data_IF_598891839968
#
_entry.id   IF_598891839968
#
_cell.length_a   1.000
_cell.length_b   1.000
_cell.length_c   1.000
_cell.angle_alpha   90.00
_cell.angle_beta   90.00
_cell.angle_gamma   90.00
#
_symmetry.space_group_name_H-M   'P 1'
#
loop_
_entity.id
_entity.type
_entity.pdbx_description
1 polymer ?
#
# COMPACT_ATOMS: atom_id res chain seq x y z
N UNK A 1 -22.04 20.49 -5.97
CA UNK A 1 -20.63 20.05 -5.16
C UNK A 1 -19.91 20.43 -4.00
N UNK A 2 -20.32 19.94 -3.16
CA UNK A 2 -19.34 20.45 -1.81
C UNK A 2 -17.73 19.62 -2.43
N UNK A 3 -16.91 21.15 -2.12
CA UNK A 3 -15.61 20.79 -2.39
C UNK A 3 -14.78 20.09 -0.92
N UNK A 4 -14.98 18.88 -1.03
CA UNK A 4 -14.32 18.17 0.38
C UNK A 4 -12.72 19.13 0.44
N UNK A 5 -12.56 19.59 1.39
CA UNK A 5 -11.17 19.73 1.86
C UNK A 5 -10.65 18.44 2.86
N UNK A 6 -9.33 18.44 2.77
CA UNK A 6 -8.30 17.71 3.49
C UNK A 6 -8.78 17.68 5.09
N UNK A 7 -9.38 19.20 5.39
CA UNK A 7 -9.98 19.04 6.88
C UNK A 7 -11.10 18.76 7.21
N UNK A 8 -12.04 18.16 6.51
CA UNK A 8 -13.49 17.65 6.47
C UNK A 8 -13.33 16.02 6.26
N UNK A 9 -11.99 15.32 6.09
CA UNK A 9 -10.88 13.95 6.53
C UNK A 9 -11.17 13.84 8.24
N UNK A 10 -11.38 12.82 8.60
CA UNK A 10 -10.76 12.59 10.11
C UNK A 10 -9.69 11.36 10.06
N UNK A 11 -8.80 11.30 10.69
CA UNK A 11 -8.14 10.38 11.42
C UNK A 11 -8.41 8.74 11.33
N UNK A 12 -8.56 7.47 10.63
CA UNK A 12 -9.17 6.73 10.62
C UNK A 12 -8.47 5.29 11.89
N UNK A 13 -8.74 5.43 12.76
CA UNK A 13 -7.79 4.44 13.51
C UNK A 13 -8.57 2.76 12.80
N UNK A 14 -8.27 1.93 12.91
CA UNK A 14 -7.97 0.45 11.81
C UNK A 14 -8.28 -0.49 13.09
N UNK A 15 -9.04 -1.54 12.97
CA UNK A 15 -9.17 -2.40 14.38
C UNK A 15 -8.12 -3.53 14.03
N UNK A 16 -7.76 -4.25 15.41
CA UNK A 16 -6.74 -4.81 15.25
C UNK A 16 -6.69 -5.82 14.00
N UNK A 17 -5.59 -6.77 13.40
CA UNK A 17 -5.81 -7.61 12.69
C UNK A 17 -6.40 -8.96 12.90
N UNK A 18 -7.46 -9.68 12.26
CA UNK A 18 -7.88 -10.53 12.76
C UNK A 18 -7.48 -11.93 11.94
N UNK A 19 -6.63 -13.04 12.48
CA UNK A 19 -6.16 -14.19 11.95
C UNK A 19 -7.06 -15.34 11.80
N UNK A 20 -8.29 -15.71 12.75
CA UNK A 20 -8.77 -17.15 12.69
C UNK A 20 -9.72 -17.38 11.24
N UNK A 21 -9.94 -16.17 9.97
CA UNK A 21 -10.52 -16.67 9.20
C UNK A 21 -9.94 -16.68 7.91
N UNK A 22 -8.67 -16.86 7.90
CA UNK A 22 -7.82 -16.59 6.70
C UNK A 22 -7.04 -18.48 6.70
N UNK A 23 -7.29 -17.96 5.08
CA UNK A 23 -6.71 -19.39 4.31
C UNK A 23 -5.16 -19.38 4.46
N UNK A 24 -4.75 -21.02 4.48
CA UNK A 24 -3.47 -21.17 4.60
C UNK A 24 -2.58 -20.39 3.36
N UNK A 25 -1.43 -20.26 3.77
CA UNK A 25 -0.46 -19.53 3.12
C UNK A 25 -0.60 -20.40 0.86
N UNK A 26 -0.18 -21.73 1.63
CA UNK A 26 -0.36 -22.64 0.28
C UNK A 26 -1.67 -22.79 -0.46
N UNK A 27 -2.91 -22.23 0.51
CA UNK A 27 -4.08 -22.36 -0.72
C UNK A 27 -4.20 -21.03 -0.95
N UNK A 28 -3.73 -19.36 -0.32
CA UNK A 28 -3.69 -18.22 -0.88
C UNK A 28 -2.77 -18.06 -2.11
N UNK A 29 -1.72 -18.97 -2.25
CA UNK A 29 -1.43 -19.08 -3.03
C UNK A 29 -1.41 -19.66 -4.18
N UNK A 30 -1.86 -20.68 -4.25
CA UNK A 30 -2.94 -21.68 -5.28
C UNK A 30 -4.33 -20.80 -5.50
N UNK A 31 -4.71 -20.10 -5.20
CA UNK A 31 -5.95 -18.86 -5.68
C UNK A 31 -5.59 -17.65 -6.40
N UNK A 32 -4.43 -17.15 -5.61
CA UNK A 32 -3.71 -15.64 -6.06
C UNK A 32 -3.52 -15.69 -7.40
N UNK A 33 -4.12 -14.64 -8.30
CA UNK A 33 -4.04 -14.50 -9.32
C UNK A 33 -3.66 -12.98 -9.87
N UNK A 34 -3.79 -11.98 -11.08
CA UNK A 34 -3.72 -10.72 -11.44
C UNK A 34 -5.39 -11.01 -11.76
N UNK A 35 -6.19 -10.33 -11.10
CA UNK A 35 -7.67 -10.34 -11.46
C UNK A 35 -7.94 -8.43 -11.58
N UNK A 36 -8.57 -8.31 -12.82
CA UNK A 36 -8.78 -6.80 -13.22
C UNK A 36 -9.80 -6.38 -13.35
N UNK A 37 -11.06 -7.09 -13.69
CA UNK A 37 -12.39 -7.30 -13.38
C UNK A 37 -12.96 -7.07 -12.11
N UNK A 38 -12.53 -5.65 -11.29
CA UNK A 38 -13.44 -5.41 -9.86
C UNK A 38 -14.23 -4.99 -9.81
N UNK A 39 -15.17 -5.60 -8.86
CA UNK A 39 -16.58 -4.63 -8.68
C UNK A 39 -16.25 -3.61 -7.95
N UNK A 40 -17.68 -2.48 -7.61
CA UNK A 40 -17.41 -1.07 -6.55
C UNK A 40 -18.05 -1.62 -5.21
N UNK A 41 -17.87 -3.14 -5.35
CA UNK A 41 -18.47 -3.07 -3.96
C UNK A 41 -17.71 -2.84 -2.86
N UNK A 42 -18.60 -2.12 -1.80
CA UNK A 42 -17.46 -1.47 -0.61
C UNK A 42 -16.65 -2.62 0.63
N UNK A 43 -15.03 -2.51 0.52
CA UNK A 43 -14.79 -3.68 1.44
C UNK A 43 -14.66 -3.10 3.26
N UNK A 44 -15.35 -4.12 3.82
CA UNK A 44 -15.35 -3.45 5.59
C UNK A 44 -13.88 -3.38 5.66
N UNK A 45 -14.06 -1.94 7.21
CA UNK A 45 -13.11 -1.71 7.18
C UNK A 45 -11.71 -2.72 8.12
N UNK A 46 -12.84 -3.56 8.88
CA UNK A 46 -12.12 -4.46 9.29
C UNK A 46 -11.01 -5.57 8.20
N UNK A 47 -11.80 -6.11 7.02
CA UNK A 47 -10.89 -6.89 5.95
C UNK A 47 -9.99 -5.65 5.33
N UNK A 48 -10.46 -4.66 4.90
CA UNK A 48 -8.88 -2.97 4.41
C UNK A 48 -8.33 -3.02 6.00
N UNK A 49 -8.45 -3.25 7.10
CA UNK A 49 -7.00 -3.26 8.28
C UNK A 49 -6.31 -4.48 8.11
N UNK A 50 -6.78 -5.81 7.83
CA UNK A 50 -6.50 -7.25 7.92
C UNK A 50 -5.24 -6.70 6.91
N UNK A 51 -5.47 -6.18 5.40
CA UNK A 51 -4.70 -6.17 4.01
C UNK A 51 -3.86 -5.41 4.53
N UNK A 52 -3.93 -3.91 4.86
CA UNK A 52 -3.31 -3.56 5.43
C UNK A 52 -2.03 -3.38 6.27
N UNK A 53 -1.98 -4.39 7.01
CA UNK A 53 -1.45 -5.22 7.96
C UNK A 53 -0.61 -5.96 7.80
N UNK A 54 -1.25 -7.02 6.58
CA UNK A 54 -0.33 -8.15 5.91
C UNK A 54 0.46 -7.25 4.77
N UNK A 55 0.31 -6.02 4.19
CA UNK A 55 1.16 -5.20 3.90
C UNK A 55 2.69 -4.76 3.92
N UNK A 56 2.53 -4.19 5.13
CA UNK A 56 3.63 -3.98 5.81
C UNK A 56 3.24 -3.48 7.18
N UNK A 57 2.40 -4.19 8.43
CA UNK A 57 2.03 -4.09 9.68
C UNK A 57 3.39 -4.53 10.66
N UNK A 58 2.91 -4.01 11.68
CA UNK A 58 3.90 -4.34 12.82
C UNK A 58 4.01 -5.82 13.47
N UNK A 59 4.95 -6.42 13.20
CA UNK A 59 4.55 -8.23 13.42
C UNK A 59 5.44 -8.35 14.71
N UNK A 60 6.39 -7.91 15.29
CA UNK A 60 7.45 -7.78 16.15
C UNK A 60 7.91 -6.21 16.27
N UNK A 61 7.59 -6.02 17.96
CA UNK A 61 8.49 -4.81 18.43
C UNK A 61 9.79 -4.27 18.41
N UNK A 62 10.80 -5.37 18.35
CA UNK A 62 12.50 -5.57 18.66
C UNK A 62 12.31 -6.40 16.89
N UNK A 63 12.37 -5.55 15.56
CA UNK A 63 13.25 -6.18 14.92
C UNK A 63 14.54 -6.22 14.61
N UNK A 64 14.79 -6.58 13.44
CA UNK A 64 16.58 -6.33 13.27
C UNK A 64 16.86 -4.70 12.79
N UNK A 65 18.30 -4.17 13.85
CA UNK A 65 18.67 -3.06 14.08
C UNK A 65 18.25 -2.24 14.62
N UNK A 66 17.65 -2.40 15.76
CA UNK A 66 16.88 -1.43 16.61
C UNK A 66 15.11 -1.04 16.26
N UNK A 67 14.94 -1.57 15.13
CA UNK A 67 13.36 -0.92 15.10
C UNK A 67 12.44 -2.06 15.20
N UNK A 68 11.02 -1.46 14.86
CA UNK A 68 10.01 -2.83 14.66
C UNK A 68 10.43 -4.13 13.23
N UNK A 69 10.09 -4.86 13.72
CA UNK A 69 10.14 -5.56 12.36
C UNK A 69 8.73 -5.18 11.83
N UNK A 70 8.69 -5.37 10.31
CA UNK A 70 7.31 -5.50 9.21
C UNK A 70 6.99 -6.54 9.21
N UNK A 71 5.46 -6.90 8.39
CA UNK A 71 5.60 -8.53 7.65
C UNK A 71 6.03 -8.18 6.35
N UNK A 72 6.46 -6.98 6.21
CA UNK A 72 7.53 -7.02 4.20
C UNK A 72 8.51 -6.95 5.14
N UNK A 73 9.60 -7.54 4.43
CA UNK A 73 11.25 -7.16 4.91
C UNK A 73 11.19 -5.85 4.05
N UNK A 74 12.56 -5.24 4.42
CA UNK A 74 13.20 -3.84 3.54
C UNK A 74 14.77 -3.97 3.89
N UNK A 75 15.33 -3.55 2.94
CA UNK A 75 17.07 -3.32 2.87
C UNK A 75 17.51 -2.92 4.09
N UNK A 76 18.21 -3.59 5.05
CA UNK A 76 18.54 -2.25 6.16
C UNK A 76 17.16 -2.47 7.22
N UNK A 77 16.36 -3.36 7.13
CA UNK A 77 14.87 -2.14 7.95
C UNK A 77 14.98 -0.86 7.61
N UNK A 78 15.55 -0.49 6.49
CA UNK A 78 15.20 1.05 6.23
C UNK A 78 13.50 1.31 6.10
N UNK A 79 12.61 0.54 5.84
CA UNK A 79 10.69 0.92 5.89
C UNK A 79 10.60 1.70 4.62
N UNK A 80 11.17 2.31 3.83
CA UNK A 80 11.51 2.81 2.74
C UNK A 80 9.87 3.50 1.94
N UNK A 81 9.75 2.14 1.67
CA UNK A 81 8.38 2.27 1.14
C UNK A 81 6.57 2.45 2.14
N UNK A 82 6.05 3.69 1.76
CA UNK A 82 5.06 3.83 2.54
C UNK A 82 3.93 3.22 1.46
N UNK A 83 2.45 3.35 2.31
CA UNK A 83 1.35 2.87 1.43
C UNK A 83 0.53 3.95 1.75
N UNK A 84 -0.03 4.24 0.55
CA UNK A 84 -0.53 5.30 0.51
C UNK A 84 -2.60 4.40 0.08
N UNK A 85 -3.53 4.83 0.37
CA UNK A 85 -5.11 4.52 0.56
C UNK A 85 -5.90 5.30 -0.24
N UNK A 86 -6.37 5.16 -1.29
CA UNK A 86 -6.36 5.60 -2.34
C UNK A 86 -8.47 5.25 -2.26
N UNK A 87 -9.32 5.79 -1.88
CA UNK A 87 -10.87 5.71 -1.38
C UNK A 87 -11.36 6.53 -1.91
N UNK A 88 -13.04 6.40 -2.14
CA UNK A 88 -14.21 7.54 -2.70
C UNK A 88 -13.87 9.10 -1.79
N UNK A 89 -13.61 8.80 -0.66
CA UNK A 89 -13.75 10.62 -0.08
C UNK A 89 -12.15 10.85 0.05
N UNK A 90 -11.43 10.05 -0.09
CA UNK A 90 -10.42 10.63 -0.14
C UNK A 90 -9.18 9.80 0.24
N UNK A 91 -7.76 9.99 0.39
CA UNK A 91 -6.17 9.39 0.24
C UNK A 91 -6.11 9.62 1.63
N UNK A 92 -5.38 8.76 2.15
CA UNK A 92 -4.57 8.24 3.21
C UNK A 92 -3.11 7.62 3.29
N UNK A 93 -2.40 8.17 3.97
CA UNK A 93 -1.28 7.49 4.59
C UNK A 93 -1.78 6.39 5.66
N UNK A 94 -0.73 4.98 5.49
CA UNK A 94 -1.54 4.36 6.38
C UNK A 94 0.40 4.10 7.22
N UNK A 95 -0.15 4.43 8.71
CA UNK A 95 0.83 4.29 9.41
C UNK A 95 1.22 3.34 10.44
N UNK A 96 2.02 2.26 10.13
CA UNK A 96 2.06 1.00 10.40
C UNK A 96 2.09 0.67 12.31
N UNK A 97 2.56 1.56 13.10
CA UNK A 97 3.01 1.87 13.83
C UNK A 97 1.99 2.48 14.86
N UNK A 98 1.27 3.11 14.60
CA UNK A 98 -0.12 2.83 15.00
C UNK A 98 -1.12 2.34 14.82
N UNK A 99 -0.79 2.17 13.57
CA UNK A 99 -2.25 1.30 12.97
C UNK A 99 -3.61 1.74 12.87
N UNK A 100 -2.97 3.29 11.85
CA UNK A 100 -4.12 4.16 11.55
C UNK A 100 -4.02 4.40 10.10
N UNK A 101 -5.03 4.89 9.54
CA UNK A 101 -4.91 5.80 8.22
C UNK A 101 -4.84 7.42 8.45
N UNK A 102 -4.12 8.28 8.19
CA UNK A 102 -4.20 9.29 7.90
C UNK A 102 -4.11 10.87 6.75
N UNK A 103 -5.45 11.71 6.71
CA UNK A 103 -6.05 11.55 5.54
C UNK A 103 -4.51 12.88 5.06
N UNK A 104 -4.60 12.41 3.79
CA UNK A 104 -3.33 13.35 2.88
C UNK A 104 -4.05 14.48 1.98
N UNK A 105 -5.34 13.87 0.99
CA UNK A 105 -6.17 14.36 -0.08
C UNK A 105 -7.55 14.28 0.02
N UNK A 106 -8.14 15.25 -0.28
CA UNK A 106 -9.58 14.84 0.02
C UNK A 106 -10.07 14.41 -1.56
N UNK A 107 -11.20 13.79 -1.77
CA UNK A 107 -12.09 13.58 -3.11
C UNK A 107 -10.86 12.57 -3.12
N UNK A 108 -12.24 11.93 -4.38
CA UNK A 108 -11.81 10.76 -5.24
C UNK A 108 -10.74 10.84 -6.11
N UNK A 109 -9.37 10.42 -5.44
CA UNK A 109 -7.93 10.14 -6.18
C UNK A 109 -7.68 8.84 -6.88
N UNK A 110 -8.44 7.88 -6.96
CA UNK A 110 -8.65 6.52 -7.04
C UNK A 110 -7.82 5.95 -8.69
N UNK A 111 -8.66 7.50 -9.14
CA UNK A 111 -8.49 7.28 -11.10
C UNK A 111 -6.61 7.78 -11.24
N UNK A 112 -5.82 8.05 -10.47
CA UNK A 112 -4.55 8.61 -10.73
C UNK A 112 -3.64 7.53 -10.07
N UNK A 113 -4.25 6.38 -9.43
CA UNK A 113 -3.50 4.95 -8.72
C UNK A 113 -3.25 4.30 -9.97
N UNK A 114 -4.18 4.67 -11.35
CA UNK A 114 -3.83 4.00 -12.21
C UNK A 114 -3.31 4.65 -13.30
N UNK A 115 -1.80 4.05 -14.26
CA UNK A 115 -1.55 4.43 -15.05
C UNK A 115 -2.26 5.29 -16.35
N UNK A 116 -1.63 6.22 -16.89
CA UNK A 116 -2.07 6.82 -18.28
C UNK A 116 -2.34 5.27 -19.19
N UNK A 117 -3.28 5.03 -19.57
CA UNK A 117 -3.65 4.37 -20.72
C UNK A 117 -3.96 2.42 -20.33
N UNK A 118 -3.36 2.40 -19.17
CA UNK A 118 -4.43 1.20 -18.27
C UNK A 118 -5.76 1.85 -17.98
N UNK A 119 -6.41 1.34 -19.12
CA UNK A 119 -8.05 1.20 -18.86
C UNK A 119 -8.62 0.46 -18.41
N UNK A 120 -9.41 0.02 -17.38
CA UNK A 120 -10.18 -1.42 -16.74
C UNK A 120 -11.05 -1.53 -16.36
N UNK A 121 -12.05 -2.42 -16.91
CA UNK A 121 -13.09 -2.69 -16.27
C UNK A 121 -13.40 -2.45 -14.64
N UNK A 122 -12.23 -2.46 -13.39
CA UNK A 122 -12.46 -2.19 -12.22
C UNK A 122 -12.29 -0.80 -12.55
N UNK A 123 -12.24 0.21 -13.08
CA UNK A 123 -12.77 1.70 -12.66
C UNK A 123 -12.96 2.20 -11.42
N UNK A 124 -14.06 1.58 -10.61
CA UNK A 124 -15.05 1.67 -9.61
C UNK A 124 -14.42 1.17 -8.78
N UNK A 125 -13.18 0.08 -9.25
CA UNK A 125 -12.82 -0.62 -7.41
C UNK A 125 -12.86 0.45 -6.26
N UNK A 126 -13.21 -0.05 -4.77
CA UNK A 126 -13.83 0.66 -4.07
C UNK A 126 -11.85 1.45 -3.36
N UNK A 127 -11.14 0.35 -3.35
CA UNK A 127 -9.78 0.90 -2.68
C UNK A 127 -8.20 0.87 -3.39
N UNK A 128 -7.84 1.93 -3.66
CA UNK A 128 -6.43 1.57 -4.08
C UNK A 128 -5.12 1.63 -3.60
N UNK A 129 -4.22 0.94 -3.17
CA UNK A 129 -2.95 1.49 -2.53
C UNK A 129 -2.28 2.23 -3.83
N UNK A 130 -1.08 3.01 -3.47
CA UNK A 130 -0.45 3.26 -3.87
C UNK A 130 1.02 3.63 -2.99
N UNK A 131 2.06 3.00 -3.89
CA UNK A 131 3.35 2.90 -3.12
C UNK A 131 4.14 3.66 -3.33
N UNK A 132 4.66 4.24 -2.45
CA UNK A 132 5.30 5.62 -2.37
C UNK A 132 6.83 5.45 -1.81
N UNK A 133 8.34 5.81 -2.51
CA UNK A 133 9.19 5.28 -1.48
C UNK A 133 9.87 6.72 -1.19
N UNK A 134 10.56 6.60 -0.45
CA UNK A 134 11.33 7.71 0.65
C UNK A 134 12.68 7.59 0.69
N UNK A 135 13.55 8.17 -0.25
CA UNK A 135 14.73 7.45 -0.39
C UNK A 135 15.52 7.94 0.85
N UNK A 136 15.21 9.11 1.32
CA UNK A 136 15.94 9.34 2.86
C UNK A 136 15.36 8.76 3.80
N UNK A 137 15.22 7.77 3.59
CA UNK A 137 15.38 6.43 4.92
C UNK A 137 16.33 5.61 4.69
N UNK A 138 16.90 5.52 3.69
CA UNK A 138 17.79 4.50 3.78
C UNK A 138 18.97 5.34 4.31
N UNK A 139 18.91 6.72 4.37
CA UNK A 139 20.33 7.18 5.57
C UNK A 139 20.19 7.58 7.11
N UNK A 140 19.05 6.78 7.00
CA UNK A 140 18.61 6.30 8.70
C UNK A 140 17.96 5.10 9.00
N UNK A 141 18.44 3.99 7.95
CA UNK A 141 18.49 2.72 8.45
C UNK A 141 19.29 2.37 9.45
N UNK A 142 18.69 1.04 9.99
CA UNK A 142 19.44 0.91 11.54
C UNK A 142 20.47 0.07 11.41
N UNK A 143 20.90 -0.20 9.92
CA UNK A 143 22.36 -0.80 9.36
C UNK A 143 22.57 -0.18 8.44
N UNK A 144 23.76 0.68 8.04
CA UNK A 144 24.54 1.00 7.22
C UNK A 144 25.13 0.36 5.96
N UNK A 145 24.86 -0.12 5.29
CA UNK A 145 25.88 -1.04 4.59
C UNK A 145 26.26 -0.01 2.79
N UNK A 146 27.34 -0.51 2.46
CA UNK A 146 28.02 0.27 1.44
C UNK A 146 26.56 0.83 0.44
N UNK A 147 25.89 -0.24 0.13
CA UNK A 147 24.94 -0.27 -0.81
C UNK A 147 23.80 0.55 -0.76
N UNK A 148 23.74 1.21 0.77
CA UNK A 148 22.90 2.14 0.71
C UNK A 148 22.69 3.46 0.40
N UNK A 149 24.12 3.91 -0.06
CA UNK A 149 24.56 5.47 -0.68
C UNK A 149 24.62 5.05 -2.04
N UNK A 150 24.89 4.08 -2.45
CA UNK A 150 24.39 3.64 -4.64
C UNK A 150 22.92 3.92 -4.76
N UNK A 151 22.66 4.88 -5.62
CA UNK A 151 21.44 5.56 -6.17
C UNK A 151 21.18 4.12 -6.77
N UNK A 152 21.71 3.49 -7.61
CA UNK A 152 21.36 2.12 -8.49
C UNK A 152 20.64 0.77 -7.37
N UNK A 153 22.01 0.77 -6.27
CA UNK A 153 21.54 0.09 -5.71
C UNK A 153 20.30 -0.05 -4.89
N UNK A 154 20.34 1.42 -4.32
CA UNK A 154 18.93 2.06 -3.90
C UNK A 154 17.61 1.41 -4.70
N UNK A 155 17.60 2.19 -6.28
CA UNK A 155 16.71 1.70 -6.87
C UNK A 155 16.33 0.31 -6.91
N UNK A 156 17.22 -0.57 -6.82
CA UNK A 156 16.68 -2.17 -7.00
C UNK A 156 16.05 -2.57 -5.91
N UNK A 157 16.60 -2.18 -4.40
CA UNK A 157 15.85 -2.39 -2.71
C UNK A 157 14.59 -1.83 -3.21
N UNK A 158 14.28 -0.22 -3.29
CA UNK A 158 12.77 -0.26 -3.36
C UNK A 158 11.91 -0.91 -4.29
N UNK A 159 12.31 -1.07 -5.19
CA UNK A 159 11.15 -1.95 -6.13
C UNK A 159 11.03 -3.57 -5.50
N UNK A 160 12.34 -4.10 -5.50
CA UNK A 160 12.16 -5.24 -4.74
C UNK A 160 10.91 -5.23 -3.02
N UNK A 161 11.39 -4.11 -2.46
CA UNK A 161 10.88 -4.06 -1.26
C UNK A 161 9.07 -3.63 -1.37
N UNK A 162 8.94 -2.99 -2.87
CA UNK A 162 7.73 -2.66 -2.69
C UNK A 162 6.46 -3.96 -3.38
N UNK A 163 7.78 -5.12 -4.37
CA UNK A 163 7.14 -6.52 -4.48
C UNK A 163 7.24 -6.81 -3.60
N UNK A 164 7.65 -7.08 -2.22
CA UNK A 164 7.65 -7.90 -1.39
C UNK A 164 6.04 -7.52 -0.52
N UNK A 165 6.01 -6.08 -0.85
CA UNK A 165 4.29 -5.66 0.14
C UNK A 165 3.51 -5.81 -1.10
N UNK A 166 3.72 -5.67 -2.20
CA UNK A 166 2.37 -5.82 -3.07
C UNK A 166 2.32 -7.48 -2.90
N UNK A 167 3.05 -8.33 -3.09
CA UNK A 167 3.00 -10.06 -2.98
C UNK A 167 2.14 -9.97 -2.06
N UNK A 168 2.69 -9.67 -0.67
CA UNK A 168 1.41 -9.64 0.43
C UNK A 168 0.08 -9.42 0.46
N UNK A 169 -0.12 -8.34 -0.12
CA UNK A 169 -1.61 -7.89 -0.45
C UNK A 169 -2.22 -8.57 -1.37
N UNK A 170 -1.70 -9.35 -1.99
CA UNK A 170 -1.98 -10.19 -3.17
C UNK A 170 -2.42 -11.61 -2.23
N UNK A 171 -1.03 -11.87 -1.78
CA UNK A 171 -1.92 -13.36 -0.67
C UNK A 171 -3.46 -13.18 0.24
N UNK A 172 -3.30 -11.98 1.02
CA UNK A 172 -3.95 -11.31 1.90
C UNK A 172 -5.08 -11.34 1.13
N UNK A 173 -5.58 -10.48 0.18
CA UNK A 173 -6.76 -10.61 -0.58
C UNK A 173 -6.96 -12.21 -1.27
N UNK A 174 -6.78 -12.96 -1.73
CA UNK A 174 -6.40 -13.96 -2.03
C UNK A 174 -7.10 -15.07 -0.64
N UNK A 175 -6.60 -14.65 0.24
CA UNK A 175 -7.14 -15.57 1.62
C UNK A 175 -8.36 -15.15 2.01
N UNK A 176 -8.44 -13.60 2.08
CA UNK A 176 -10.27 -13.52 2.41
C UNK A 176 -11.20 -13.13 1.08
N UNK A 177 -10.95 -13.66 -0.16
CA UNK A 177 -11.53 -13.91 -0.57
C UNK A 177 -11.86 -12.70 -1.75
N UNK A 178 -10.78 -11.95 -2.08
CA UNK A 178 -10.62 -10.51 -2.68
C UNK A 178 -9.48 -10.72 -3.61
N UNK A 179 -9.83 -9.67 -4.48
CA UNK A 179 -9.12 -10.40 -5.85
C UNK A 179 -8.28 -8.84 -5.48
N UNK A 180 -7.03 -8.48 -6.47
CA UNK A 180 -6.29 -7.45 -6.94
C UNK A 180 -5.12 -7.68 -8.18
N UNK A 181 -4.44 -6.21 -8.24
CA UNK A 181 -4.11 -6.10 -9.48
C UNK A 181 -3.12 -5.17 -8.98
N UNK A 182 -1.66 -5.76 -9.56
CA UNK A 182 -0.64 -4.88 -9.58
C UNK A 182 -0.54 -3.66 -10.80
N UNK A 183 -0.14 -2.74 -10.74
CA UNK A 183 0.11 -1.87 -12.27
C UNK A 183 0.51 -0.67 -11.91
N UNK A 184 0.80 0.43 -12.97
CA UNK A 184 1.48 1.60 -13.22
C UNK A 184 0.30 2.28 -12.35
N UNK A 185 1.60 3.69 -12.19
CA UNK A 185 0.36 4.95 -11.82
C UNK A 185 0.48 6.04 -12.05
N UNK A 186 -0.41 7.16 -12.61
CA UNK A 186 0.07 7.96 -12.56
C UNK A 186 1.09 9.02 -11.61
N UNK A 187 2.36 8.97 -11.78
CA UNK A 187 3.50 9.56 -10.73
C UNK A 187 3.15 11.09 -10.57
N UNK A 188 3.59 11.42 -11.92
CA UNK A 188 3.19 13.08 -11.61
C UNK A 188 2.37 13.62 -11.22
N UNK A 189 1.18 13.13 -11.37
CA UNK A 189 -0.24 13.82 -10.52
C UNK A 189 -0.28 13.56 -8.93
N UNK A 190 0.10 11.98 -9.28
CA UNK A 190 0.21 11.87 -7.28
C UNK A 190 1.30 12.32 -6.89
N UNK A 191 2.15 12.93 -7.35
CA UNK A 191 3.33 13.64 -6.59
C UNK A 191 2.58 14.76 -6.28
N UNK A 192 1.88 15.58 -7.01
CA UNK A 192 0.98 16.96 -6.81
C UNK A 192 -0.15 16.61 -5.77
N UNK A 193 -0.69 15.58 -5.49
CA UNK A 193 -2.01 15.31 -4.63
C UNK A 193 -1.54 14.83 -3.44
N UNK A 194 -0.24 14.09 -3.10
CA UNK A 194 -0.19 13.78 -2.39
C UNK A 194 0.98 14.37 -1.77
N UNK A 195 1.45 15.61 -2.47
CA UNK A 195 2.47 16.77 -1.94
C UNK A 195 3.44 16.06 -1.27
N UNK A 196 4.04 15.18 -2.36
CA UNK A 196 5.42 14.77 -2.06
C UNK A 196 6.35 15.17 -2.42
N UNK A 197 7.49 14.90 -1.17
CA UNK A 197 8.84 15.73 -1.13
C UNK A 197 9.79 15.44 -2.26
N UNK A 198 10.75 16.17 -2.67
CA UNK A 198 11.82 15.51 -3.76
C UNK A 198 12.24 14.34 -3.89
N UNK A 199 12.40 13.55 -2.24
CA UNK A 199 13.34 12.78 -2.04
C UNK A 199 12.01 11.59 -2.32
N UNK A 200 11.08 11.81 -2.42
CA UNK A 200 9.77 11.03 -2.22
C UNK A 200 9.45 10.64 -3.65
N UNK A 201 8.68 9.73 -4.28
CA UNK A 201 8.36 9.08 -5.45
C UNK A 201 7.47 7.99 -5.61
N UNK A 202 6.40 8.22 -5.88
CA UNK A 202 5.22 6.97 -6.31
C UNK A 202 5.85 5.90 -7.43
N UNK A 203 5.94 5.04 -6.86
CA UNK A 203 5.88 4.13 -8.04
C UNK A 203 5.18 3.14 -8.70
N UNK A 204 4.13 2.37 -7.88
CA UNK A 204 2.81 1.52 -8.35
C UNK A 204 1.88 1.73 -8.00
N UNK A 205 0.89 1.37 -8.51
CA UNK A 205 -0.60 1.28 -7.44
C UNK A 205 -0.72 -0.04 -7.47
N UNK A 206 -1.69 -0.44 -6.41
CA UNK A 206 -2.38 -2.36 -6.40
C UNK A 206 -4.29 -1.92 -6.13
N UNK A 207 -4.81 -2.21 -7.33
CA UNK A 207 -6.64 -2.29 -7.60
C UNK A 207 -6.83 -3.60 -6.82
N UNK A 208 -7.86 -3.32 -5.63
CA UNK A 208 -8.27 -3.80 -4.28
C UNK A 208 -9.70 -3.83 -4.59
N UNK A 209 -10.41 -5.35 -4.10
CA UNK A 209 -11.61 -5.38 -4.24
C UNK A 209 -12.37 -6.67 -4.12
N UNK A 210 -13.51 -6.84 -4.24
CA UNK A 210 -14.24 -8.12 -5.04
C UNK A 210 -14.10 -8.21 -6.83
N UNK A 211 -14.38 -9.41 -7.05
CA UNK A 211 -14.08 -10.17 -8.48
C UNK A 211 -15.87 -9.09 -8.82
N UNK A 212 -15.78 -8.66 -10.37
CA UNK A 212 -16.36 -8.32 -11.03
C UNK A 212 -17.16 -9.64 -11.53
N UNK A 213 -18.69 -10.06 -11.39
CA UNK A 213 -19.35 -11.49 -11.92
C UNK A 213 -19.37 -11.28 -13.59
#
# INVERSE_FOLDING_TARGET
MKNNTTEDLSLIKLPKPVFSHCSTVLEALKMRRTYRAISNKKIPLQILSDILWAAQGVNRVHGPFGGPGRTAGSASNSQEISVYVAKEEGTYLYEPDSHTMTPVAAGDNRSLAIGPGQRTSGANAPVRFIYVVDVDKFKTAGYQEPGLYDLEVQKSYYFVDTGLIAQNVYLATSALGLVSWFHNCNKTKLAKILRLKPHQRALFGQTIGYADE
#
